data_IF_919532352284
#
_entry.id   IF_919532352284
#
_cell.length_a   1.000
_cell.length_b   1.000
_cell.length_c   1.000
_cell.angle_alpha   90.00
_cell.angle_beta   90.00
_cell.angle_gamma   90.00
#
_symmetry.space_group_name_H-M   'P 1'
#
loop_
_entity.id
_entity.type
_entity.pdbx_description
1 polymer ?
#
# COMPACT_ATOMS: atom_id res chain seq x y z
N UNK A 1 9.16 -28.61 -15.71
CA UNK A 1 7.97 -28.06 -15.91
C UNK A 1 7.57 -26.63 -14.89
N UNK A 2 8.08 -25.55 -14.88
CA UNK A 2 7.70 -24.40 -14.03
C UNK A 2 7.06 -24.31 -12.22
N UNK A 3 8.42 -25.16 -11.44
CA UNK A 3 8.15 -24.50 -10.01
C UNK A 3 9.41 -23.77 -10.08
N UNK A 4 9.22 -22.88 -10.12
CA UNK A 4 9.88 -21.26 -9.60
C UNK A 4 9.30 -21.15 -8.51
N UNK A 5 9.90 -21.40 -7.03
CA UNK A 5 9.32 -21.34 -5.82
C UNK A 5 9.90 -20.02 -5.45
N UNK A 6 10.72 -19.36 -6.03
CA UNK A 6 11.96 -18.53 -5.29
C UNK A 6 11.61 -17.01 -5.54
N UNK A 7 9.99 -16.52 -5.80
CA UNK A 7 9.33 -15.38 -5.19
C UNK A 7 9.83 -14.78 -3.67
N UNK A 8 10.91 -14.13 -3.41
CA UNK A 8 10.73 -14.21 -1.73
C UNK A 8 10.40 -12.83 -1.52
N UNK A 9 9.86 -12.42 -0.08
CA UNK A 9 8.85 -11.54 0.32
C UNK A 9 9.75 -10.24 0.17
N UNK A 10 10.87 -10.11 -0.36
CA UNK A 10 11.94 -9.11 -0.83
C UNK A 10 11.56 -8.60 -2.17
N UNK A 11 11.57 -10.04 -2.98
CA UNK A 11 11.25 -9.64 -4.64
C UNK A 11 9.98 -9.38 -5.12
N UNK A 12 9.01 -9.54 -3.88
CA UNK A 12 7.72 -8.97 -3.86
C UNK A 12 7.51 -7.13 -3.17
N UNK A 13 8.40 -6.91 -2.62
CA UNK A 13 8.88 -5.89 -2.05
C UNK A 13 9.17 -5.04 -3.17
N UNK A 14 9.93 -5.27 -3.90
CA UNK A 14 10.97 -4.85 -4.98
C UNK A 14 9.84 -4.65 -5.72
N UNK A 15 9.00 -5.43 -6.51
CA UNK A 15 8.01 -5.30 -7.34
C UNK A 15 7.04 -4.47 -6.91
N UNK A 16 6.68 -4.28 -5.43
CA UNK A 16 5.49 -3.57 -4.98
C UNK A 16 5.72 -1.87 -5.10
N UNK A 17 7.24 -1.97 -5.20
CA UNK A 17 7.99 -0.20 -5.01
C UNK A 17 8.01 -0.38 -6.84
N UNK A 18 8.37 -0.99 -7.30
CA UNK A 18 8.43 -0.80 -9.01
C UNK A 18 7.41 -0.15 -9.59
N UNK A 19 7.56 0.92 -10.45
CA UNK A 19 6.23 1.57 -11.07
C UNK A 19 6.59 1.56 -12.64
N UNK A 20 7.14 0.43 -12.79
CA UNK A 20 7.03 -0.73 -14.10
C UNK A 20 6.38 -1.44 -14.32
N UNK A 21 5.62 -1.92 -13.08
CA UNK A 21 4.83 -3.28 -13.08
C UNK A 21 3.08 -2.83 -13.32
N UNK A 22 2.68 -4.16 -13.72
CA UNK A 22 1.03 -3.55 -14.10
C UNK A 22 0.73 -3.69 -13.17
N UNK A 23 -0.93 -2.57 -12.73
CA UNK A 23 -1.43 -2.84 -11.66
C UNK A 23 -2.20 -4.36 -11.42
N UNK A 24 -2.56 -5.30 -12.22
CA UNK A 24 -3.04 -6.06 -12.19
C UNK A 24 -2.13 -7.63 -11.58
N UNK A 25 -0.53 -7.11 -11.54
CA UNK A 25 0.18 -7.71 -10.46
C UNK A 25 0.55 -7.09 -9.47
N UNK A 26 0.10 -5.77 -9.20
CA UNK A 26 -0.02 -5.03 -7.31
C UNK A 26 -1.46 -5.63 -6.57
N UNK A 27 -2.22 -5.72 -7.53
CA UNK A 27 -3.64 -6.26 -7.04
C UNK A 27 -3.67 -7.79 -6.69
N UNK A 28 -2.54 -8.69 -7.54
CA UNK A 28 -2.62 -9.93 -7.15
C UNK A 28 -1.81 -10.21 -5.73
N UNK A 29 -0.65 -9.14 -5.63
CA UNK A 29 0.31 -9.32 -4.68
C UNK A 29 -0.55 -8.99 -3.62
N UNK A 30 -1.45 -7.64 -3.23
CA UNK A 30 -2.44 -7.01 -2.46
C UNK A 30 -3.61 -8.13 -2.05
N UNK A 31 -4.15 -8.76 -3.09
CA UNK A 31 -4.62 -10.50 -2.88
C UNK A 31 -4.16 -11.18 -2.12
N UNK A 32 -3.19 -11.37 -2.18
CA UNK A 32 -2.19 -13.27 -1.68
C UNK A 32 -2.08 -12.36 0.07
N UNK A 33 -2.81 -12.81 0.64
CA UNK A 33 -3.06 -13.40 2.23
C UNK A 33 -1.52 -13.74 2.76
N UNK A 34 -0.26 -14.22 1.63
CA UNK A 34 1.12 -14.69 2.42
C UNK A 34 1.73 -13.03 2.39
N UNK A 35 1.94 -12.22 1.29
CA UNK A 35 2.13 -10.86 1.46
C UNK A 35 1.24 -9.79 2.30
N UNK A 36 -0.40 -10.06 1.84
CA UNK A 36 -1.19 -8.82 2.79
C UNK A 36 -0.82 -9.48 4.46
N UNK A 37 0.11 -10.17 4.94
CA UNK A 37 0.64 -10.00 6.05
C UNK A 37 1.58 -9.16 6.50
N UNK A 38 2.40 -9.26 5.44
CA UNK A 38 3.60 -8.47 5.60
C UNK A 38 3.80 -6.76 5.53
N UNK A 39 4.17 -6.04 6.63
CA UNK A 39 3.64 -4.79 6.70
C UNK A 39 4.30 -3.51 5.15
N UNK A 40 5.79 -4.14 5.20
CA UNK A 40 6.78 -3.69 3.96
C UNK A 40 5.82 -3.94 2.60
N UNK A 41 5.29 -4.66 2.39
CA UNK A 41 5.09 -5.25 0.96
C UNK A 41 3.57 -3.98 1.04
N UNK A 42 2.77 -4.11 2.02
CA UNK A 42 1.70 -3.14 1.77
C UNK A 42 2.01 -1.72 2.27
N UNK A 43 2.87 -1.61 2.51
CA UNK A 43 3.54 -0.35 2.58
C UNK A 43 4.22 0.25 1.48
N UNK A 44 5.08 -0.47 0.95
CA UNK A 44 5.36 -0.27 -0.80
C UNK A 44 4.20 -0.09 -1.73
N UNK A 45 3.39 -1.21 -1.42
CA UNK A 45 1.50 -0.87 -2.37
C UNK A 45 1.35 0.39 -2.32
N UNK A 46 1.00 0.56 -0.97
CA UNK A 46 0.26 2.34 -1.08
C UNK A 46 0.88 3.46 -1.23
N UNK A 47 2.62 3.35 -1.42
CA UNK A 47 3.13 4.20 -1.97
C UNK A 47 3.47 4.37 -3.04
N UNK A 48 3.37 3.27 -4.07
CA UNK A 48 3.19 2.90 -5.66
C UNK A 48 1.93 3.62 -6.17
N UNK A 49 2.28 4.56 -7.33
CA UNK A 49 0.68 5.35 -7.55
C UNK A 49 0.16 4.18 -8.49
N UNK A 50 0.91 3.45 -8.86
CA UNK A 50 -0.11 2.23 -10.17
C UNK A 50 -0.78 1.65 -9.52
N UNK A 51 -0.70 1.08 -7.66
CA UNK A 51 -1.71 0.40 -6.76
C UNK A 51 -3.32 0.77 -6.70
N UNK A 52 -4.03 0.29 -7.97
CA UNK A 52 -5.14 0.25 -7.48
C UNK A 52 -6.04 1.15 -6.43
N UNK A 53 -7.08 2.38 -6.23
CA UNK A 53 -7.58 2.69 -5.27
C UNK A 53 -7.91 2.23 -3.68
N UNK A 54 -8.65 0.94 -4.24
CA UNK A 54 -9.10 -0.29 -3.33
C UNK A 54 -8.48 -0.76 -2.43
N UNK A 55 -7.51 -1.36 -3.05
CA UNK A 55 -6.49 -1.65 -2.60
C UNK A 55 -5.47 -0.95 -1.80
N UNK A 56 -5.14 0.42 -2.24
CA UNK A 56 -4.62 1.67 -1.28
C UNK A 56 -5.56 1.89 -0.54
N UNK A 57 -6.74 2.05 -0.27
CA UNK A 57 -7.94 2.19 0.98
C UNK A 57 -7.72 1.37 1.97
N UNK A 58 -7.81 -0.09 1.96
CA UNK A 58 -7.67 -1.22 2.00
C UNK A 58 -5.85 -0.97 3.55
N UNK A 59 -4.97 -1.17 2.70
CA UNK A 59 -3.69 -0.83 3.32
C UNK A 59 -3.29 0.24 4.23
N UNK A 60 -3.94 1.75 3.70
CA UNK A 60 -4.30 2.65 4.55
C UNK A 60 -4.92 2.64 5.87
N UNK A 61 -5.56 1.68 5.85
CA UNK A 61 -6.40 1.31 6.98
C UNK A 61 -5.47 0.32 8.24
N UNK A 62 -4.50 -0.10 7.69
CA UNK A 62 -3.11 -0.62 8.39
C UNK A 62 -1.72 0.70 8.48
N UNK A 63 -1.64 0.73 7.83
CA UNK A 63 -0.87 1.77 7.73
C UNK A 63 -0.67 2.97 8.93
N UNK A 64 1.01 3.02 9.62
CA UNK A 64 1.09 4.05 10.36
C UNK A 64 0.75 5.67 10.15
N UNK A 65 0.45 6.30 11.17
CA UNK A 65 0.29 7.74 11.34
C UNK A 65 0.94 8.41 10.26
N UNK A 66 1.92 8.20 10.17
CA UNK A 66 3.20 8.67 9.66
C UNK A 66 3.14 8.60 8.26
N UNK A 67 2.95 7.39 7.61
CA UNK A 67 2.62 6.97 6.35
C UNK A 67 1.68 7.44 5.76
N UNK A 68 0.29 8.01 6.30
CA UNK A 68 -0.85 8.86 5.93
C UNK A 68 -0.23 10.26 5.78
N UNK A 69 0.40 10.41 6.62
CA UNK A 69 1.14 12.03 6.00
C UNK A 69 1.93 12.34 4.92
N UNK A 70 2.54 10.96 4.75
CA UNK A 70 3.50 10.75 3.78
C UNK A 70 2.33 10.75 2.31
N UNK A 71 1.42 9.90 2.46
CA UNK A 71 0.76 10.03 1.32
C UNK A 71 -0.12 11.34 0.80
N UNK A 72 -0.55 11.86 1.76
CA UNK A 72 -1.44 13.50 2.00
C UNK A 72 -0.27 14.36 1.21
N UNK A 73 0.97 14.06 0.78
CA UNK A 73 2.16 15.09 1.16
C UNK A 73 2.16 14.54 -0.92
N UNK A 74 2.38 13.18 -0.96
CA UNK A 74 2.32 12.60 -2.35
C UNK A 74 1.81 13.10 -3.63
N UNK A 75 1.97 14.16 -4.26
CA UNK A 75 1.31 14.46 -5.77
C UNK A 75 1.25 13.59 -6.62
N UNK A 76 1.61 11.63 -6.05
CA UNK A 76 1.83 11.10 -7.78
C UNK A 76 0.37 10.00 -7.38
N UNK A 77 -0.46 10.20 -5.94
CA UNK A 77 -1.34 9.30 -5.87
C UNK A 77 -2.80 10.23 -6.13
N UNK A 78 -3.45 9.40 -6.52
CA UNK A 78 -5.32 9.92 -6.49
C UNK A 78 -5.50 10.93 -5.72
N UNK A 79 -6.50 11.80 -6.01
CA UNK A 79 -7.36 12.77 -4.68
C UNK A 79 -7.52 12.03 -3.94
N UNK A 80 -8.31 10.81 -4.36
CA UNK A 80 -9.04 10.29 -3.34
C UNK A 80 -8.39 10.07 -2.30
N UNK A 81 -7.32 8.95 -2.79
CA UNK A 81 -6.32 8.97 -2.10
C UNK A 81 -5.98 9.62 -0.94
N UNK A 82 -5.23 10.58 -0.90
CA UNK A 82 -5.17 12.21 -0.45
C UNK A 82 -6.24 11.99 0.59
N UNK A 83 -7.28 12.58 0.14
CA UNK A 83 -8.66 12.60 1.14
C UNK A 83 -8.74 11.49 1.99
N UNK A 84 -8.61 10.47 1.80
CA UNK A 84 -8.56 8.87 2.43
C UNK A 84 -7.86 9.31 3.65
N UNK A 85 -6.09 9.61 3.17
CA UNK A 85 -5.57 9.57 3.96
C UNK A 85 -5.41 10.49 4.88
N UNK A 86 -6.03 11.78 4.72
CA UNK A 86 -6.40 13.42 5.16
C UNK A 86 -7.40 12.63 6.20
N UNK A 87 -8.47 12.17 6.10
CA UNK A 87 -9.62 11.48 6.85
C UNK A 87 -9.03 10.42 8.12
N UNK A 88 -8.30 9.45 7.56
CA UNK A 88 -8.06 8.59 8.76
C UNK A 88 -6.51 9.17 9.45
N UNK A 89 -5.88 9.79 8.74
CA UNK A 89 -4.75 10.78 10.04
C UNK A 89 -5.33 11.54 11.12
N UNK A 90 -6.44 12.32 10.55
CA UNK A 90 -7.16 13.08 11.26
C UNK A 90 -8.14 12.40 11.90
N UNK A 91 -8.82 11.06 11.65
CA UNK A 91 -9.25 10.25 12.91
C UNK A 91 -8.23 9.71 13.85
N UNK A 92 -7.20 9.28 13.27
CA UNK A 92 -6.47 8.78 14.31
C UNK A 92 -5.32 9.51 15.32
N UNK A 93 -5.51 10.88 15.14
CA UNK A 93 -4.48 11.66 15.33
C UNK A 93 -5.58 12.41 16.42
N UNK A 94 -6.59 12.69 15.92
CA UNK A 94 -7.83 13.65 16.74
C UNK A 94 -8.40 11.94 17.86
N UNK A 95 -7.79 10.89 17.55
CA UNK A 95 -8.99 10.26 17.97
C UNK A 95 -8.34 8.90 19.47
N UNK A 96 -7.27 9.65 19.93
CA UNK A 96 -6.62 9.66 20.90
C UNK A 96 -7.09 10.04 22.63
N UNK A 97 -8.40 10.26 22.36
CA UNK A 97 -9.44 10.63 23.81
C UNK A 97 -10.59 9.69 24.01
N UNK A 98 -10.13 8.35 24.59
CA UNK A 98 -10.63 7.80 25.79
C UNK A 98 -9.68 7.95 27.13
#
# INVERSE_FOLDING_TARGET
MVNNPRITEQEVEVIASMRSISEDILRQIASNRQWARSYTIMHQLAKNPRTPLANTMTIMTRLQLRDLVALTKNRNVPEAVRRQAQRLHSARSGGGRG
#
